data_IF_919005326208
#
_entry.id   IF_919005326208
#
_cell.length_a   1.000
_cell.length_b   1.000
_cell.length_c   1.000
_cell.angle_alpha   90.00
_cell.angle_beta   90.00
_cell.angle_gamma   90.00
#
_symmetry.space_group_name_H-M   'P 1'
#
loop_
_entity.id
_entity.type
_entity.pdbx_description
1 polymer ?
#
# COMPACT_ATOMS: atom_id res chain seq x y z
N UNK A 1 58.05 -27.39 19.23
CA UNK A 1 56.75 -26.62 19.58
C UNK A 1 56.10 -26.25 18.33
N UNK A 2 54.62 -26.79 18.91
CA UNK A 2 53.61 -26.21 17.44
C UNK A 2 52.81 -25.64 17.72
N UNK A 3 52.41 -24.23 17.32
CA UNK A 3 51.64 -22.83 17.38
C UNK A 3 50.41 -23.36 16.67
N UNK A 4 49.04 -23.94 17.47
CA UNK A 4 47.57 -23.98 16.68
C UNK A 4 47.29 -23.14 16.80
N UNK A 5 47.34 -22.06 15.45
CA UNK A 5 46.61 -21.09 15.03
C UNK A 5 45.04 -21.25 15.26
N UNK A 6 44.48 -20.81 15.97
CA UNK A 6 42.71 -21.10 16.01
C UNK A 6 42.21 -19.80 15.24
N UNK A 7 41.66 -20.58 13.94
CA UNK A 7 41.11 -19.94 12.95
C UNK A 7 39.33 -19.13 13.62
N UNK A 8 38.47 -18.10 14.28
CA UNK A 8 37.27 -17.76 14.34
C UNK A 8 36.98 -17.59 13.35
N UNK A 9 35.78 -18.33 12.56
CA UNK A 9 34.81 -18.26 11.80
C UNK A 9 33.67 -17.22 12.22
N UNK A 10 33.98 -15.93 11.62
CA UNK A 10 32.55 -14.90 12.22
C UNK A 10 31.89 -15.59 11.62
N UNK A 11 30.63 -16.12 11.58
CA UNK A 11 29.80 -16.42 10.95
C UNK A 11 28.70 -15.25 11.04
N UNK A 12 28.26 -14.43 9.32
CA UNK A 12 27.99 -13.70 9.17
C UNK A 12 26.27 -14.31 9.08
N UNK A 13 25.10 -13.75 10.22
CA UNK A 13 23.90 -14.45 10.02
C UNK A 13 23.55 -13.41 9.17
N UNK A 14 22.53 -13.40 7.75
CA UNK A 14 21.85 -12.69 7.07
C UNK A 14 20.75 -11.99 8.05
N UNK A 15 20.56 -10.88 8.12
CA UNK A 15 19.40 -10.28 8.71
C UNK A 15 18.28 -10.24 7.28
N UNK A 16 17.26 -10.79 7.44
CA UNK A 16 16.46 -11.51 6.51
C UNK A 16 15.71 -9.97 7.64
N UNK A 17 15.46 -8.59 6.61
CA UNK A 17 14.96 -7.92 6.53
C UNK A 17 13.56 -8.22 6.25
N UNK A 18 12.62 -8.50 7.10
CA UNK A 18 11.34 -8.83 7.02
C UNK A 18 10.50 -7.56 6.19
N UNK A 19 10.52 -7.24 5.32
CA UNK A 19 9.53 -5.95 4.70
C UNK A 19 8.48 -5.67 6.08
N UNK A 20 8.62 -5.23 6.90
CA UNK A 20 6.94 -4.90 7.49
C UNK A 20 5.82 -5.16 6.70
N UNK A 21 5.18 -5.84 6.73
CA UNK A 21 3.66 -6.10 6.52
C UNK A 21 2.56 -5.52 7.52
N UNK A 22 1.40 -4.91 7.19
CA UNK A 22 0.35 -4.70 8.51
C UNK A 22 -0.30 -6.00 8.18
N UNK A 23 -0.24 -6.16 10.08
CA UNK A 23 -0.97 -7.11 10.35
C UNK A 23 -2.78 -7.77 9.51
N UNK A 24 -3.02 -8.67 9.20
CA UNK A 24 -4.51 -8.94 9.10
C UNK A 24 -5.55 -8.45 10.05
N UNK A 25 -6.70 -8.38 9.70
CA UNK A 25 -7.50 -7.89 10.25
C UNK A 25 -8.09 -8.79 11.35
N UNK A 26 -8.15 -8.65 12.70
CA UNK A 26 -8.40 -9.73 13.61
C UNK A 26 -9.81 -9.99 13.94
N UNK A 27 -10.90 -9.38 13.28
CA UNK A 27 -12.53 -9.39 13.74
C UNK A 27 -12.57 -10.52 11.86
N UNK A 28 -13.93 -10.15 11.57
CA UNK A 28 -14.50 -10.66 10.64
C UNK A 28 -14.71 -10.08 9.43
N UNK A 29 -14.07 -10.58 8.44
CA UNK A 29 -13.95 -9.68 7.25
C UNK A 29 -14.91 -10.28 5.83
N UNK A 30 -15.47 -9.44 5.23
CA UNK A 30 -16.05 -9.60 3.59
C UNK A 30 -15.15 -9.70 2.66
N UNK A 31 -15.52 -10.74 1.62
CA UNK A 31 -14.06 -11.03 0.53
C UNK A 31 -14.33 -10.11 -0.24
N UNK A 32 -12.83 -9.57 -0.48
CA UNK A 32 -13.18 -8.24 -1.79
C UNK A 32 -12.31 -8.87 -3.04
N UNK A 33 -12.51 -8.30 -4.08
CA UNK A 33 -11.25 -8.01 -5.26
C UNK A 33 -11.30 -6.71 -5.36
N UNK A 34 -10.11 -6.64 -5.92
CA UNK A 34 -9.44 -5.18 -6.36
C UNK A 34 -11.15 -4.54 -7.34
N UNK A 35 -11.82 -5.58 -8.32
CA UNK A 35 -12.87 -4.48 -8.85
C UNK A 35 -14.00 -4.23 -8.16
N UNK A 36 -14.23 -5.46 -7.15
CA UNK A 36 -15.02 -5.20 -5.83
C UNK A 36 -14.90 -3.88 -4.88
N UNK A 37 -13.50 -3.34 -4.60
CA UNK A 37 -13.14 -2.63 -3.99
C UNK A 37 -13.20 -1.38 -4.25
N UNK A 38 -12.93 -0.80 -5.94
CA UNK A 38 -12.36 0.17 -6.48
C UNK A 38 -13.70 0.98 -7.34
N UNK A 39 -14.88 -0.41 -8.04
CA UNK A 39 -15.35 0.10 -9.04
C UNK A 39 -16.36 1.05 -8.73
N UNK A 40 -16.56 2.24 -9.36
CA UNK A 40 -17.84 3.17 -9.19
C UNK A 40 -17.15 4.40 -8.37
N UNK A 41 -18.51 5.08 -7.82
CA UNK A 41 -17.77 6.21 -6.66
C UNK A 41 -17.87 5.34 -5.42
N UNK A 42 -16.90 6.28 -4.53
CA UNK A 42 -16.71 5.93 -3.00
C UNK A 42 -16.02 7.34 -2.42
N UNK A 43 -16.03 7.21 -1.20
CA UNK A 43 -15.08 8.71 -0.64
C UNK A 43 -14.28 7.50 1.03
N UNK A 44 -13.83 8.49 1.32
CA UNK A 44 -13.20 8.15 2.75
C UNK A 44 -12.18 9.07 3.35
N UNK A 45 -12.07 8.87 4.50
CA UNK A 45 -11.02 9.39 5.11
C UNK A 45 -9.50 8.70 5.84
N UNK A 46 -8.58 9.19 5.61
CA UNK A 46 -7.51 8.32 6.17
C UNK A 46 -6.60 9.45 7.26
N UNK A 47 -5.54 8.61 7.65
CA UNK A 47 -4.48 9.40 8.38
C UNK A 47 -3.46 8.68 7.92
N UNK A 48 -2.36 9.77 7.59
CA UNK A 48 -0.60 8.71 7.56
C UNK A 48 -0.16 9.51 8.96
N UNK A 49 0.58 8.52 9.86
CA UNK A 49 1.33 8.61 11.26
C UNK A 49 2.44 8.39 11.17
N UNK A 50 3.83 8.75 11.21
CA UNK A 50 5.17 9.03 10.87
C UNK A 50 5.15 8.21 12.46
N UNK A 51 6.25 7.10 12.77
CA UNK A 51 6.10 6.34 14.16
C UNK A 51 6.86 7.20 15.19
N UNK A 52 7.99 7.99 14.63
CA UNK A 52 9.35 8.56 15.14
C UNK A 52 8.77 9.57 15.80
N UNK A 53 8.20 10.76 15.11
CA UNK A 53 7.79 11.96 15.52
C UNK A 53 6.57 11.98 16.32
N UNK A 54 5.50 10.89 15.74
CA UNK A 54 3.88 10.76 16.13
C UNK A 54 3.12 11.89 14.96
N UNK A 55 3.76 12.38 14.34
CA UNK A 55 2.90 13.50 13.62
C UNK A 55 2.01 12.47 12.66
N UNK A 56 0.87 13.48 12.30
CA UNK A 56 -0.11 12.80 11.75
C UNK A 56 -0.79 14.06 10.83
N UNK A 57 -0.95 13.40 9.64
CA UNK A 57 -1.31 14.07 8.68
C UNK A 57 -2.94 13.49 8.06
N UNK A 58 -4.02 13.93 8.20
CA UNK A 58 -5.05 13.18 8.19
C UNK A 58 -5.23 13.94 6.27
N UNK A 59 -6.56 12.88 5.46
CA UNK A 59 -7.19 13.59 4.55
C UNK A 59 -8.58 13.07 4.38
N UNK A 60 -9.25 13.40 3.33
CA UNK A 60 -10.29 12.73 3.06
C UNK A 60 -10.23 12.52 1.58
N UNK A 61 -10.85 12.01 0.96
CA UNK A 61 -10.53 11.75 -0.61
C UNK A 61 -11.89 11.17 -1.30
N UNK A 62 -11.73 11.47 -2.66
CA UNK A 62 -13.16 11.33 -3.59
C UNK A 62 -12.42 9.88 -4.64
N UNK A 63 -13.15 9.02 -4.64
CA UNK A 63 -12.67 7.96 -5.55
C UNK A 63 -13.80 7.89 -6.61
N UNK A 64 -13.42 7.67 -7.81
CA UNK A 64 -13.98 7.38 -8.99
C UNK A 64 -13.17 6.35 -9.83
N UNK A 65 -13.43 4.45 -9.46
CA UNK A 65 -12.89 3.70 -10.29
C UNK A 65 -13.98 3.61 -11.89
N UNK A 66 -13.18 3.15 -12.78
CA UNK A 66 -13.37 2.24 -13.88
C UNK A 66 -12.82 1.37 -14.59
N UNK A 67 -13.75 -0.02 -14.23
CA UNK A 67 -13.09 -0.76 -15.35
C UNK A 67 -13.75 -0.97 -16.68
N UNK A 68 -12.61 -1.35 -17.48
CA UNK A 68 -12.78 -1.78 -19.03
C UNK A 68 -12.13 -3.32 -18.92
N UNK A 69 -12.53 -3.48 -20.59
CA UNK A 69 -11.76 -4.95 -21.04
C UNK A 69 -12.73 -5.88 -20.26
N UNK A 70 -11.86 -6.79 -20.52
CA UNK A 70 -12.72 -8.43 -20.38
C UNK A 70 -12.08 -9.39 -19.16
N UNK A 71 -12.52 -10.43 -18.45
CA UNK A 71 -12.26 -11.42 -17.03
C UNK A 71 -10.74 -11.93 -18.02
N UNK A 72 -9.83 -11.55 -17.50
CA UNK A 72 -8.68 -12.01 -17.69
C UNK A 72 -7.31 -11.20 -18.38
N UNK A 73 -7.92 -9.62 -18.57
CA UNK A 73 -7.41 -8.73 -19.55
C UNK A 73 -8.05 -7.03 -19.09
N UNK A 74 -8.59 -7.47 -17.75
CA UNK A 74 -9.40 -5.92 -16.98
C UNK A 74 -8.49 -4.99 -17.21
N UNK A 75 -8.48 -4.12 -16.78
CA UNK A 75 -7.71 -2.21 -16.84
C UNK A 75 -8.90 -2.03 -15.39
N UNK A 76 -8.60 -1.61 -14.55
CA UNK A 76 -9.23 -0.85 -13.51
C UNK A 76 -8.36 0.44 -13.70
N UNK A 77 -9.17 1.60 -13.58
CA UNK A 77 -8.58 3.07 -13.77
C UNK A 77 -9.45 3.68 -12.32
N UNK A 78 -8.09 4.27 -11.38
CA UNK A 78 -9.24 4.44 -10.15
C UNK A 78 -8.62 6.05 -10.12
N UNK A 79 -9.17 7.13 -10.07
CA UNK A 79 -9.01 8.43 -9.79
C UNK A 79 -9.19 9.00 -8.04
N UNK A 80 -8.35 9.14 -7.66
CA UNK A 80 -8.40 9.58 -6.20
C UNK A 80 -7.98 11.30 -6.09
N UNK A 81 -9.29 11.76 -5.41
CA UNK A 81 -8.97 13.01 -5.16
C UNK A 81 -8.74 13.60 -4.02
N UNK A 82 -7.68 13.45 -3.73
CA UNK A 82 -6.99 13.97 -1.88
C UNK A 82 -7.62 15.37 -1.34
N UNK A 83 -8.00 15.38 -0.64
CA UNK A 83 -8.11 16.56 0.12
C UNK A 83 -7.12 16.34 2.08
N UNK A 84 -6.29 17.41 2.02
CA UNK A 84 -5.41 16.89 3.22
C UNK A 84 -5.83 18.20 4.27
N UNK A 85 -5.80 18.12 5.79
CA UNK A 85 -5.88 19.17 6.66
C UNK A 85 -5.14 20.03 6.85
N UNK A 86 -4.32 20.37 6.43
CA UNK A 86 -3.36 21.83 5.92
C UNK A 86 -3.62 22.51 4.47
N UNK A 87 -4.72 21.96 3.87
CA UNK A 87 -5.76 22.15 2.88
C UNK A 87 -4.74 22.20 1.43
N UNK A 88 -3.66 21.34 1.24
CA UNK A 88 -3.49 20.94 0.13
C UNK A 88 -4.08 20.07 -0.36
N UNK A 89 -4.01 19.45 -1.78
CA UNK A 89 -5.02 18.83 -2.17
C UNK A 89 -4.01 17.80 -3.64
N UNK A 90 -4.51 16.76 -3.57
CA UNK A 90 -3.51 15.87 -4.76
C UNK A 90 -4.82 15.17 -5.78
N UNK A 91 -4.69 15.02 -6.71
CA UNK A 91 -5.02 14.10 -7.79
C UNK A 91 -4.32 12.77 -8.09
N UNK A 92 -4.52 11.72 -7.64
CA UNK A 92 -3.51 10.49 -8.11
C UNK A 92 -4.62 9.83 -9.27
N UNK A 93 -3.76 8.92 -9.90
CA UNK A 93 -4.94 7.76 -11.07
C UNK A 93 -3.84 6.39 -10.93
N UNK A 94 -4.48 5.79 -10.23
CA UNK A 94 -4.34 4.87 -10.43
C UNK A 94 -4.26 3.83 -11.61
N UNK A 95 -3.57 3.17 -12.40
CA UNK A 95 -3.75 2.44 -13.56
C UNK A 95 -3.62 0.78 -13.64
N UNK A 96 -4.53 -0.16 -13.10
CA UNK A 96 -4.33 -1.34 -12.60
C UNK A 96 -4.72 -2.34 -13.65
N UNK A 97 -3.88 -3.49 -14.49
CA UNK A 97 -3.86 -4.29 -15.11
C UNK A 97 -3.80 -5.63 -14.93
N UNK A 98 -4.69 -6.38 -15.22
CA UNK A 98 -4.86 -7.75 -14.45
C UNK A 98 -3.61 -8.79 -15.60
N UNK A 99 -3.17 -9.37 -14.55
CA UNK A 99 -2.06 -10.43 -15.39
C UNK A 99 -2.60 -11.79 -15.16
N UNK A 100 -3.53 -12.17 -14.43
CA UNK A 100 -3.88 -13.45 -14.06
C UNK A 100 -5.16 -13.25 -12.77
N UNK A 101 -5.43 -14.31 -12.30
CA UNK A 101 -6.47 -14.53 -11.46
C UNK A 101 -5.79 -14.15 -10.33
N UNK A 102 -6.95 -13.35 -9.93
CA UNK A 102 -6.35 -12.34 -8.55
C UNK A 102 -5.05 -11.66 -8.44
N UNK A 103 -4.14 -11.38 -9.74
CA UNK A 103 -3.20 -10.84 -9.86
C UNK A 103 -3.26 -9.52 -10.99
N UNK A 104 -2.81 -8.37 -10.55
CA UNK A 104 -2.67 -7.35 -11.31
C UNK A 104 -1.37 -6.54 -10.83
N UNK A 105 -0.57 -5.46 -11.83
CA UNK A 105 0.26 -4.73 -11.84
C UNK A 105 -0.48 -3.41 -12.11
N UNK A 106 0.24 -2.47 -11.00
CA UNK A 106 -0.40 -1.15 -11.26
C UNK A 106 0.76 -0.09 -11.14
N UNK A 107 0.30 1.29 -12.10
CA UNK A 107 1.29 2.32 -11.78
C UNK A 107 0.40 3.40 -11.33
N UNK A 108 0.81 4.81 -10.94
CA UNK A 108 0.25 5.90 -10.13
C UNK A 108 1.48 7.19 -10.87
N UNK A 109 0.87 8.28 -10.83
CA UNK A 109 1.94 9.31 -11.04
C UNK A 109 3.37 9.22 -10.89
N UNK A 110 2.95 8.59 -9.07
CA UNK A 110 4.58 9.17 -8.17
C UNK A 110 5.42 7.33 -8.41
N UNK A 111 4.75 6.73 -8.85
CA UNK A 111 5.28 5.14 -8.82
C UNK A 111 6.58 4.73 -9.59
N UNK A 112 7.56 4.25 -8.35
CA UNK A 112 8.39 4.07 -9.18
C UNK A 112 8.47 2.75 -9.69
N UNK A 113 8.45 2.01 -10.90
CA UNK A 113 8.28 0.96 -11.17
C UNK A 113 6.90 0.36 -11.25
N UNK A 114 6.52 -0.77 -10.77
CA UNK A 114 5.15 -1.32 -11.41
C UNK A 114 4.59 -1.16 -9.62
N UNK A 115 3.74 -1.08 -8.66
CA UNK A 115 3.09 -1.96 -8.35
C UNK A 115 2.70 -3.20 -8.39
N UNK A 116 2.81 -4.02 -7.86
CA UNK A 116 1.85 -5.64 -7.58
C UNK A 116 0.87 -5.70 -6.69
N UNK A 117 -0.13 -6.15 -7.24
CA UNK A 117 -1.42 -6.28 -6.56
C UNK A 117 -1.76 -8.04 -6.32
N UNK A 118 -2.20 -8.97 -5.31
CA UNK A 118 -2.75 -9.97 -5.22
C UNK A 118 -3.91 -10.11 -4.47
N UNK A 119 -4.86 -10.72 -4.60
CA UNK A 119 -6.08 -11.26 -4.14
C UNK A 119 -5.89 -12.52 -3.87
N UNK A 120 -6.07 -12.51 -1.87
CA UNK A 120 -5.73 -13.88 -1.15
C UNK A 120 -6.93 -14.20 -0.22
N UNK A 121 -7.38 -15.09 0.09
CA UNK A 121 -8.15 -15.27 1.26
C UNK A 121 -9.17 -13.91 1.43
N UNK A 122 -9.51 -12.98 0.17
CA UNK A 122 -10.67 -12.42 0.47
C UNK A 122 -9.94 -11.36 0.77
N UNK A 123 -9.09 -10.93 0.88
CA UNK A 123 -7.84 -9.32 0.94
C UNK A 123 -7.34 -9.03 -0.02
N UNK A 124 -6.82 -8.14 -0.15
CA UNK A 124 -6.16 -7.63 -1.07
C UNK A 124 -4.75 -6.88 -0.62
N UNK A 125 -3.60 -7.71 -1.18
CA UNK A 125 -2.03 -6.93 -0.63
C UNK A 125 -1.68 -6.58 -1.68
N UNK A 126 -1.54 -5.01 -1.78
CA UNK A 126 -0.62 -4.05 -2.82
C UNK A 126 0.34 -3.34 -1.93
N UNK A 127 1.55 -3.74 -2.67
CA UNK A 127 3.26 -3.17 -2.90
C UNK A 127 3.30 -2.31 -3.77
N UNK A 128 4.16 -1.23 -3.33
CA UNK A 128 4.72 -0.36 -4.61
C UNK A 128 5.57 0.18 -3.24
N UNK A 129 6.82 1.54 -4.46
CA UNK A 129 7.45 2.12 -4.28
C UNK A 129 7.02 3.45 -4.71
N UNK A 130 6.88 4.65 -4.62
CA UNK A 130 6.69 5.68 -4.53
C UNK A 130 7.42 7.20 -3.90
N UNK A 131 7.91 7.93 -5.20
CA UNK A 131 8.85 9.51 -4.53
C UNK A 131 7.76 10.62 -4.42
N UNK A 132 7.65 10.32 -2.76
CA UNK A 132 6.63 11.55 -2.70
C UNK A 132 7.13 12.46 -2.60
N UNK A 133 6.96 13.92 -3.30
CA UNK A 133 7.24 15.55 -3.06
C UNK A 133 6.74 16.06 -1.44
N UNK A 134 7.56 16.57 -0.68
CA UNK A 134 8.05 17.16 -0.02
C UNK A 134 8.41 18.77 0.00
N UNK A 135 8.07 19.79 1.10
CA UNK A 135 8.85 20.97 0.92
C UNK A 135 10.42 20.57 0.80
N UNK A 136 10.83 19.12 1.51
CA UNK A 136 12.36 19.38 1.96
C UNK A 136 12.92 18.43 0.51
N UNK A 137 12.30 18.39 -0.33
CA UNK A 137 12.74 17.33 -1.71
C UNK A 137 11.51 16.19 -2.07
N UNK A 138 12.62 14.79 -2.61
CA UNK A 138 11.48 13.97 -3.12
C UNK A 138 12.00 12.71 -2.20
N UNK A 139 11.06 12.02 -1.42
CA UNK A 139 11.19 10.97 -0.15
C UNK A 139 10.61 9.70 -1.51
N UNK A 140 11.92 8.94 -1.47
CA UNK A 140 11.65 7.75 -1.70
C UNK A 140 11.03 6.58 -0.54
N UNK A 141 9.70 6.27 -0.81
CA UNK A 141 8.87 5.51 0.09
C UNK A 141 8.77 3.96 -0.17
N UNK A 142 8.65 2.87 0.33
CA UNK A 142 7.86 1.98 -0.29
C UNK A 142 6.73 1.62 1.02
N UNK A 143 5.49 1.19 0.14
CA UNK A 143 4.10 0.66 0.60
C UNK A 143 4.09 -0.90 0.81
N UNK A 144 3.43 -0.90 1.76
CA UNK A 144 2.49 -1.95 2.29
C UNK A 144 1.70 -2.47 2.83
N UNK A 145 0.31 -2.51 1.81
CA UNK A 145 -0.97 -2.35 2.15
C UNK A 145 -1.61 -3.81 1.96
N UNK A 146 -2.62 -3.88 2.91
CA UNK A 146 -3.46 -4.73 3.27
C UNK A 146 -5.10 -4.02 2.98
N UNK A 147 -5.77 -4.58 1.88
CA UNK A 147 -7.29 -3.86 2.19
C UNK A 147 -8.24 -4.79 2.10
N UNK A 148 -9.03 -4.24 3.00
CA UNK A 148 -10.00 -5.72 3.31
C UNK A 148 -11.56 -5.04 3.46
N UNK A 149 -12.52 -5.74 3.22
CA UNK A 149 -13.70 -5.40 3.48
C UNK A 149 -14.49 -5.84 5.03
N UNK A 150 -15.12 -4.71 5.85
CA UNK A 150 -15.72 -4.87 7.00
C UNK A 150 -17.17 -5.46 6.60
N UNK A 151 -17.75 -6.32 7.44
CA UNK A 151 -19.32 -6.48 6.93
C UNK A 151 -20.23 -5.61 6.82
N UNK A 152 -19.84 -4.10 7.50
CA UNK A 152 -21.24 -3.49 7.15
C UNK A 152 -20.76 -2.58 5.64
N UNK A 153 -20.24 -3.23 5.06
CA UNK A 153 -20.07 -2.67 3.61
C UNK A 153 -18.61 -1.70 3.55
N UNK A 154 -17.70 -1.14 4.51
CA UNK A 154 -16.81 -0.38 4.63
C UNK A 154 -15.71 -1.02 4.15
N UNK A 155 -14.84 -0.57 3.65
CA UNK A 155 -13.31 -0.94 3.21
C UNK A 155 -12.69 -0.38 3.69
N UNK A 156 -11.36 -1.01 4.29
CA UNK A 156 -10.20 -0.75 5.36
C UNK A 156 -9.36 -0.82 4.40
N UNK A 157 -8.21 -0.15 4.21
CA UNK A 157 -6.73 0.06 3.31
C UNK A 157 -5.93 0.87 4.85
N UNK A 158 -4.98 -0.39 5.11
CA UNK A 158 -3.98 -0.14 6.39
C UNK A 158 -3.06 -0.32 5.30
N UNK A 159 -1.66 0.53 5.84
CA UNK A 159 -0.24 0.40 5.09
C UNK A 159 0.75 0.34 5.74
N UNK A 160 1.96 -0.24 5.75
CA UNK A 160 3.37 -0.04 6.28
C UNK A 160 3.92 0.92 5.55
N UNK A 161 4.58 1.84 5.98
CA UNK A 161 5.49 2.88 4.87
C UNK A 161 6.88 2.37 5.13
N UNK A 162 7.31 2.55 4.45
CA UNK A 162 9.20 2.00 4.45
C UNK A 162 10.20 3.32 3.85
N UNK A 163 11.16 3.63 4.60
CA UNK A 163 12.11 4.46 3.83
C UNK A 163 13.77 3.54 4.32
N UNK A 164 14.20 3.21 2.67
CA UNK A 164 15.58 2.53 2.87
C UNK A 164 15.35 0.94 3.87
N UNK A 165 14.22 0.44 3.10
CA UNK A 165 13.93 -0.75 3.96
C UNK A 165 13.71 -1.19 5.76
N UNK A 166 13.62 0.73 6.31
CA UNK A 166 12.78 0.41 7.51
C UNK A 166 11.44 1.20 7.57
N UNK A 167 10.56 0.00 8.48
CA UNK A 167 9.12 1.00 8.76
C UNK A 167 9.14 2.11 9.55
N UNK A 168 8.95 3.08 8.87
CA UNK A 168 8.64 4.66 9.40
C UNK A 168 7.83 5.16 9.38
N UNK A 169 6.79 4.95 8.79
CA UNK A 169 4.86 5.51 9.52
C UNK A 169 3.85 4.28 9.05
N UNK A 170 2.61 4.68 9.14
CA UNK A 170 1.77 4.00 8.15
C UNK A 170 0.39 4.81 7.95
N UNK A 171 -0.19 4.02 7.22
CA UNK A 171 -1.67 4.77 6.62
C UNK A 171 -3.03 4.19 6.99
N UNK A 172 -3.33 4.72 7.43
CA UNK A 172 -4.91 3.80 7.57
C UNK A 172 -5.93 4.62 6.78
N UNK A 173 -6.62 4.33 5.91
CA UNK A 173 -7.76 4.57 4.77
C UNK A 173 -9.09 3.82 4.99
N UNK A 174 -10.24 4.77 5.38
CA UNK A 174 -11.48 3.79 5.61
C UNK A 174 -12.33 4.55 4.46
N UNK A 175 -12.73 3.98 3.40
CA UNK A 175 -13.12 4.11 1.95
C UNK A 175 -15.14 3.67 2.31
N UNK A 176 -15.96 4.36 2.57
CA UNK A 176 -17.57 3.73 2.08
C UNK A 176 -17.89 4.61 1.00
N UNK A 177 -19.01 3.75 0.41
CA UNK A 177 -20.02 3.78 -1.15
C UNK A 177 -21.37 4.85 -0.77
#
# INVERSE_FOLDING_TARGET
MQRRTLLLGLAALPLAACAATPAPPAGPTRPLTLVSAFEGRSTGRGHFRVWLTGDERRFSARLNGRVTGRAGARVLTVVEDFLYDDGQSDRLTWVFRETGPGRWTGRREDTVGEARVTEEEGLIRLSYTADFRSPSGVNRLGFQDIIYGLPDGTIVNDAVVTRAGLAVASVRFVIRR
#
